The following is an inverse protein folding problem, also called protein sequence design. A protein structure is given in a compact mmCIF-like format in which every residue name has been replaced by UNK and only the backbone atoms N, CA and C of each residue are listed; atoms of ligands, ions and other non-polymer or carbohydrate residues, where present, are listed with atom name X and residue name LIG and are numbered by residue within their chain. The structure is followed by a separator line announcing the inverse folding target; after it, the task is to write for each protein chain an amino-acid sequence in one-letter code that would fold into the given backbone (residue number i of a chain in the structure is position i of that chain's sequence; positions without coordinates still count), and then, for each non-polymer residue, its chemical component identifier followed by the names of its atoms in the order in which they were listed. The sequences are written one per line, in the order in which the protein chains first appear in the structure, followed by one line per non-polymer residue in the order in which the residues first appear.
data_IF_520750910121
#
_entry.id   IF_520750910121
#
_cell.length_a   1.000
_cell.length_b   1.000
_cell.length_c   1.000
_cell.angle_alpha   90.00
_cell.angle_beta   90.00
_cell.angle_gamma   90.00
#
_symmetry.space_group_name_H-M   'P 1'
#
loop_
_entity.id
_entity.type
_entity.pdbx_description
1 polymer ?
#
# COMPACT_ATOMS: atom_id res chain seq x y z
N UNK A 1 14.82 18.16 -3.64
CA UNK A 1 15.13 17.06 -4.89
C UNK A 1 14.35 15.55 -4.69
N UNK A 2 13.57 14.88 -5.86
CA UNK A 2 12.90 13.72 -5.61
C UNK A 2 14.09 12.87 -5.33
N UNK A 3 13.85 11.55 -4.19
CA UNK A 3 14.32 10.25 -3.72
C UNK A 3 14.33 9.85 -4.76
N UNK A 4 15.38 8.86 -5.27
CA UNK A 4 15.67 8.06 -6.42
C UNK A 4 15.16 8.37 -7.69
N UNK A 5 15.65 9.78 -7.77
CA UNK A 5 15.69 10.61 -9.28
C UNK A 5 16.99 9.67 -10.24
N UNK A 6 18.47 9.43 -9.78
CA UNK A 6 18.90 8.85 -9.98
C UNK A 6 18.90 7.46 -10.85
N UNK A 7 18.46 6.52 -9.43
CA UNK A 7 17.94 5.23 -9.90
C UNK A 7 16.70 4.86 -11.05
N UNK A 8 15.81 5.98 -11.09
CA UNK A 8 14.72 6.21 -11.97
C UNK A 8 15.60 6.54 -13.54
N UNK A 9 16.42 7.70 -13.61
CA UNK A 9 17.26 8.21 -14.44
C UNK A 9 17.93 6.35 -15.32
N UNK A 10 18.58 5.83 -14.63
CA UNK A 10 19.25 5.07 -14.71
C UNK A 10 18.80 4.03 -15.32
N UNK A 11 17.31 3.51 -14.42
CA UNK A 11 15.76 3.11 -14.93
C UNK A 11 15.82 3.44 -16.66
N UNK A 12 15.62 4.13 -16.80
CA UNK A 12 15.02 5.01 -18.01
C UNK A 12 16.04 5.27 -18.64
N UNK A 13 17.35 5.40 -18.99
CA UNK A 13 18.47 5.36 -20.11
C UNK A 13 19.14 4.24 -20.36
N UNK A 14 18.70 3.06 -19.56
CA UNK A 14 18.64 1.43 -20.09
C UNK A 14 18.61 1.08 -20.74
N UNK A 15 19.22 0.66 -21.63
CA UNK A 15 19.17 -0.10 -23.11
C UNK A 15 18.90 -1.21 -22.93
N UNK A 16 19.08 -2.47 -21.82
CA UNK A 16 18.72 -3.78 -21.41
C UNK A 16 18.22 -4.13 -20.17
N UNK A 17 17.36 -4.25 -20.03
CA UNK A 17 16.44 -4.74 -18.52
C UNK A 17 16.11 -6.04 -18.38
N UNK A 18 16.90 -7.02 -17.35
CA UNK A 18 16.48 -7.93 -17.34
C UNK A 18 16.13 -8.13 -15.38
N UNK A 19 15.21 -8.86 -15.01
CA UNK A 19 14.54 -8.75 -13.83
C UNK A 19 14.90 -10.47 -12.86
N UNK A 20 15.64 -9.98 -12.18
CA UNK A 20 15.46 -11.74 -11.03
C UNK A 20 14.47 -11.32 -10.21
N UNK A 21 13.80 -12.40 -10.25
CA UNK A 21 12.93 -12.67 -9.59
C UNK A 21 11.51 -13.25 -10.47
N UNK A 22 10.97 -13.94 -10.49
CA UNK A 22 9.40 -14.48 -11.35
C UNK A 22 8.23 -14.67 -10.81
N UNK A 23 8.50 -14.24 -9.22
CA UNK A 23 7.06 -13.88 -8.58
C UNK A 23 6.53 -12.62 -9.18
N UNK A 24 5.81 -12.58 -8.20
CA UNK A 24 4.44 -11.34 -8.14
C UNK A 24 4.97 -10.11 -8.09
N UNK A 25 5.93 -9.68 -7.43
CA UNK A 25 7.12 -8.70 -7.76
C UNK A 25 7.67 -8.19 -8.92
N UNK A 26 8.07 -9.33 -9.65
CA UNK A 26 8.83 -9.44 -10.44
C UNK A 26 8.06 -8.53 -11.64
N UNK A 27 6.52 -9.17 -11.81
CA UNK A 27 6.04 -9.40 -12.46
C UNK A 27 5.02 -7.97 -12.74
N UNK A 28 4.95 -7.58 -11.25
CA UNK A 28 4.81 -6.12 -11.06
C UNK A 28 5.64 -5.23 -11.91
N UNK A 29 6.77 -5.35 -11.75
CA UNK A 29 8.03 -5.02 -11.86
C UNK A 29 8.04 -4.25 -13.62
N UNK A 30 7.86 -5.71 -14.20
CA UNK A 30 7.36 -5.98 -16.00
C UNK A 30 6.47 -4.80 -15.94
N UNK A 31 5.38 -5.68 -15.76
CA UNK A 31 4.08 -4.59 -16.00
C UNK A 31 3.79 -3.38 -15.62
N UNK A 32 4.98 -2.36 -14.57
CA UNK A 32 5.34 -1.00 -14.82
C UNK A 32 6.32 -0.68 -15.70
N UNK A 33 7.21 -1.58 -16.01
CA UNK A 33 8.28 -1.13 -17.15
C UNK A 33 7.96 -0.83 -18.61
N UNK A 34 7.01 -1.86 -19.04
CA UNK A 34 6.79 -2.45 -20.19
C UNK A 34 5.76 -1.42 -20.78
N UNK A 35 4.91 -1.01 -19.79
CA UNK A 35 3.80 0.73 -19.92
C UNK A 35 4.59 1.83 -19.46
N UNK A 36 3.37 2.62 -19.81
CA UNK A 36 3.71 4.37 -19.46
C UNK A 36 4.05 4.30 -18.53
N UNK A 37 5.12 5.18 -17.70
CA UNK A 37 5.99 6.30 -18.88
C UNK A 37 7.40 5.45 -19.33
N UNK A 38 7.37 4.25 -19.16
CA UNK A 38 8.73 3.35 -18.98
C UNK A 38 8.99 2.70 -20.16
N UNK A 39 7.83 1.91 -20.78
CA UNK A 39 7.82 1.73 -22.44
C UNK A 39 9.11 0.97 -22.58
N UNK A 40 9.70 -0.40 -21.76
CA UNK A 40 10.96 -0.66 -21.97
C UNK A 40 10.41 -2.26 -22.20
N UNK A 41 11.30 -2.63 -23.02
CA UNK A 41 11.33 -3.95 -23.30
C UNK A 41 12.70 -4.97 -22.06
N UNK A 42 11.70 -5.63 -21.51
CA UNK A 42 12.21 -6.51 -20.66
C UNK A 42 12.99 -8.23 -21.16
N UNK A 43 14.30 -7.93 -21.03
CA UNK A 43 15.17 -9.01 -22.06
C UNK A 43 14.80 -10.83 -21.61
N UNK A 44 14.39 -10.91 -20.18
CA UNK A 44 14.44 -12.11 -19.17
C UNK A 44 14.03 -12.02 -18.26
N UNK A 45 13.29 -12.75 -17.41
CA UNK A 45 13.27 -13.55 -15.93
C UNK A 45 14.50 -14.01 -15.27
N UNK A 46 15.04 -13.53 -14.69
CA UNK A 46 16.15 -14.81 -14.28
C UNK A 46 16.00 -15.05 -12.49
N UNK A 47 15.90 -16.34 -12.29
CA UNK A 47 15.85 -17.25 -11.64
C UNK A 47 17.41 -18.00 -11.14
N UNK A 48 16.95 -18.46 -9.79
CA UNK A 48 18.16 -19.50 -9.60
C UNK A 48 17.97 -21.01 -9.95
N UNK A 49 16.86 -21.24 -9.46
CA UNK A 49 16.31 -22.62 -10.43
C UNK A 49 14.98 -22.58 -11.27
N UNK A 50 15.00 -23.21 -12.26
CA UNK A 50 13.53 -23.64 -12.59
C UNK A 50 12.56 -24.80 -12.26
N UNK A 51 13.43 -25.65 -11.58
CA UNK A 51 12.54 -26.59 -10.92
C UNK A 51 11.28 -26.30 -10.49
N UNK A 52 11.00 -24.93 -9.64
CA UNK A 52 10.09 -24.82 -8.85
C UNK A 52 8.54 -23.75 -9.55
N UNK A 53 9.75 -23.60 -11.41
CA UNK A 53 8.52 -22.73 -11.85
C UNK A 53 7.52 -23.61 -13.01
N UNK A 54 6.55 -23.11 -12.98
CA UNK A 54 5.25 -23.96 -13.32
C UNK A 54 5.01 -23.33 -14.69
N UNK A 55 5.51 -22.48 -15.34
CA UNK A 55 5.31 -21.58 -16.36
C UNK A 55 6.84 -20.77 -16.59
N UNK A 56 6.93 -21.07 -18.13
CA UNK A 56 8.34 -21.17 -19.15
C UNK A 56 8.66 -19.53 -19.14
N UNK A 57 7.29 -18.28 -19.48
CA UNK A 57 7.52 -17.03 -19.54
C UNK A 57 6.64 -16.65 -18.59
N UNK A 58 6.76 -15.18 -18.31
CA UNK A 58 5.28 -14.33 -17.91
C UNK A 58 5.41 -12.89 -18.91
N UNK A 59 4.42 -12.52 -19.03
CA UNK A 59 3.96 -11.57 -19.98
C UNK A 59 4.67 -11.67 -21.75
N UNK A 60 5.18 -13.22 -22.03
CA UNK A 60 5.51 -13.40 -23.69
C UNK A 60 7.40 -13.59 -23.06
N UNK A 61 7.63 -13.02 -22.09
CA UNK A 61 9.35 -13.12 -21.46
C UNK A 61 9.62 -14.01 -21.00
N UNK A 62 10.81 -14.47 -21.19
CA UNK A 62 11.45 -16.33 -21.41
C UNK A 62 11.83 -16.32 -19.44
N UNK A 63 11.66 -17.24 -18.76
CA UNK A 63 12.17 -17.20 -17.45
C UNK A 63 13.50 -18.16 -17.66
N UNK A 64 14.53 -17.89 -16.85
CA UNK A 64 15.85 -18.68 -17.48
C UNK A 64 16.65 -18.55 -15.83
N UNK A 65 17.19 -19.64 -15.66
CA UNK A 65 18.32 -19.93 -14.71
C UNK A 65 18.89 -18.81 -14.66
N UNK A 66 19.77 -17.97 -13.74
CA UNK A 66 20.67 -16.80 -14.43
C UNK A 66 22.29 -17.32 -14.62
N UNK A 67 22.72 -18.90 -13.92
CA UNK A 67 23.59 -19.20 -14.24
C UNK A 67 24.01 -19.47 -16.03
N UNK A 68 22.38 -19.56 -17.02
CA UNK A 68 22.21 -20.42 -18.03
C UNK A 68 22.13 -18.89 -18.84
N UNK A 69 21.79 -17.85 -18.24
CA UNK A 69 21.37 -16.47 -18.57
C UNK A 69 22.14 -16.10 -19.76
N UNK A 70 22.10 -15.84 -20.89
CA UNK A 70 23.06 -14.93 -22.45
C UNK A 70 22.74 -14.09 -22.63
N UNK A 71 23.04 -13.08 -21.48
CA UNK A 71 22.71 -11.42 -21.39
C UNK A 71 24.53 -10.89 -20.98
N UNK A 72 24.07 -9.82 -21.10
CA UNK A 72 25.35 -8.59 -21.35
C UNK A 72 25.51 -8.43 -19.94
N UNK A 73 27.08 -8.25 -19.73
CA UNK A 73 27.47 -7.95 -18.25
C UNK A 73 26.58 -6.25 -17.66
N UNK A 74 26.89 -5.35 -19.37
CA UNK A 74 25.89 -4.30 -18.83
C UNK A 74 24.74 -4.04 -18.75
N UNK A 75 23.97 -5.46 -19.02
CA UNK A 75 23.06 -5.13 -18.42
C UNK A 75 22.00 -4.87 -17.43
N UNK A 76 21.59 -3.84 -17.02
CA UNK A 76 20.38 -3.93 -16.23
C UNK A 76 20.02 -5.20 -15.01
N UNK A 77 20.54 -5.49 -14.17
CA UNK A 77 19.47 -6.22 -13.90
C UNK A 77 18.56 -5.55 -12.52
N UNK A 78 17.24 -5.83 -12.22
CA UNK A 78 16.24 -5.63 -11.26
C UNK A 78 15.96 -6.59 -10.27
N UNK A 79 16.47 -6.61 -9.38
CA UNK A 79 16.01 -7.81 -8.59
C UNK A 79 14.84 -7.82 -7.23
N UNK A 80 13.74 -8.43 -7.89
CA UNK A 80 12.09 -7.90 -7.76
C UNK A 80 11.71 -9.05 -7.02
N UNK A 81 12.33 -9.16 -5.46
CA UNK A 81 11.84 -10.34 -4.78
C UNK A 81 11.53 -9.72 -3.55
N UNK A 82 11.02 -10.97 -2.05
CA UNK A 82 10.93 -10.60 -0.63
C UNK A 82 12.37 -9.99 -0.27
N UNK A 83 11.98 -9.21 0.62
CA UNK A 83 13.08 -8.68 1.20
C UNK A 83 14.63 -9.51 1.86
N UNK A 84 13.85 -11.06 2.34
CA UNK A 84 14.81 -12.04 2.69
C UNK A 84 15.88 -12.73 1.75
N UNK A 85 15.12 -12.70 0.41
CA UNK A 85 15.75 -13.20 -0.30
C UNK A 85 17.40 -12.41 -0.61
N UNK A 86 17.04 -11.14 -1.04
CA UNK A 86 17.72 -9.52 -1.40
C UNK A 86 19.72 -9.79 -0.98
N UNK A 87 20.23 -10.32 0.15
CA UNK A 87 21.66 -10.43 0.60
C UNK A 87 21.87 -11.53 0.02
N UNK A 88 21.32 -12.75 -0.46
CA UNK A 88 21.56 -14.19 -1.31
C UNK A 88 21.66 -14.13 -2.74
N UNK A 89 20.91 -13.35 -3.37
CA UNK A 89 20.92 -12.75 -4.64
C UNK A 89 22.00 -12.20 -5.27
N UNK A 90 21.95 -10.70 -4.33
CA UNK A 90 22.74 -10.01 -4.51
C UNK A 90 24.38 -11.10 -4.82
N UNK A 91 24.77 -11.84 -3.61
CA UNK A 91 26.12 -12.10 -3.74
C UNK A 91 26.09 -13.08 -4.88
N UNK A 92 25.17 -13.87 -5.26
CA UNK A 92 24.93 -14.67 -6.32
C UNK A 92 25.03 -13.92 -7.98
N UNK A 93 24.82 -13.03 -7.79
CA UNK A 93 25.03 -12.14 -9.05
C UNK A 93 26.17 -11.13 -9.19
N UNK A 94 26.77 -11.21 -7.76
CA UNK A 94 28.09 -10.26 -8.19
C UNK A 94 29.18 -11.39 -8.08
N UNK A 95 28.76 -12.50 -7.67
CA UNK A 95 30.02 -13.74 -8.12
C UNK A 95 29.99 -14.18 -9.63
N UNK A 96 28.52 -13.90 -10.21
CA UNK A 96 28.44 -14.71 -11.97
C UNK A 96 29.18 -13.07 -12.33
N UNK A 97 29.55 -12.18 -11.54
CA UNK A 97 29.84 -10.81 -12.31
C UNK A 97 28.80 -9.55 -12.68
N UNK A 98 28.08 -9.54 -12.61
CA UNK A 98 26.70 -8.64 -12.53
C UNK A 98 26.76 -7.27 -11.61
N UNK A 99 27.35 -6.18 -12.09
CA UNK A 99 27.43 -5.57 -11.23
C UNK A 99 26.61 -4.31 -11.48
N UNK A 100 26.20 -4.18 -12.76
CA UNK A 100 24.99 -3.25 -13.13
C UNK A 100 23.61 -3.58 -12.14
N UNK A 101 23.20 -3.41 -10.76
CA UNK A 101 21.90 -4.61 -10.01
C UNK A 101 21.43 -2.76 -9.16
N UNK A 102 19.89 -2.96 -9.58
CA UNK A 102 19.26 -2.10 -8.52
C UNK A 102 18.28 -3.27 -7.86
N UNK A 103 17.91 -2.87 -6.79
CA UNK A 103 16.79 -3.92 -5.82
C UNK A 103 15.75 -3.16 -5.65
N UNK A 104 14.42 -3.54 -5.93
CA UNK A 104 13.05 -3.41 -6.21
C UNK A 104 11.96 -4.29 -5.68
N UNK A 105 12.94 -4.78 -4.16
CA UNK A 105 12.45 -5.60 -3.35
C UNK A 105 10.54 -5.05 -3.00
N UNK A 106 9.64 -5.99 -2.52
CA UNK A 106 8.34 -5.25 -1.85
C UNK A 106 8.16 -4.13 -1.18
N UNK A 107 9.31 -4.21 -0.23
CA UNK A 107 9.17 -2.86 1.01
C UNK A 107 10.29 -1.68 0.88
N UNK A 108 10.86 -1.96 -0.67
CA UNK A 108 11.51 -0.56 -1.21
C UNK A 108 10.95 0.47 -1.31
N UNK A 109 11.65 1.59 -1.30
CA UNK A 109 11.16 2.82 -1.18
C UNK A 109 11.75 3.26 -2.64
N UNK A 110 12.64 2.37 -3.18
CA UNK A 110 12.68 2.65 -4.98
C UNK A 110 11.85 1.77 -6.10
N UNK A 111 11.06 0.98 -5.42
CA UNK A 111 10.18 0.02 -6.36
C UNK A 111 8.66 0.73 -5.85
N UNK A 112 8.33 1.31 -4.77
CA UNK A 112 7.82 2.62 -4.42
C UNK A 112 7.67 3.68 -5.35
N UNK A 113 8.76 3.70 -5.46
CA UNK A 113 9.10 5.07 -6.20
C UNK A 113 8.90 5.14 -7.79
N UNK A 114 9.55 3.54 -7.99
CA UNK A 114 9.52 3.14 -9.82
C UNK A 114 7.48 3.16 -10.04
N UNK A 115 6.93 2.97 -9.08
CA UNK A 115 5.53 2.20 -9.08
C UNK A 115 4.34 3.63 -9.50
N UNK A 116 5.19 4.51 -8.57
CA UNK A 116 4.40 5.89 -8.20
C UNK A 116 4.06 6.63 -9.80
N UNK A 117 5.22 6.36 -10.63
CA UNK A 117 5.30 7.03 -11.92
C UNK A 117 4.44 6.56 -12.92
N UNK A 118 4.53 5.34 -12.85
CA UNK A 118 3.78 4.16 -13.62
C UNK A 118 2.10 4.25 -13.10
N UNK A 119 1.76 4.82 -12.11
CA UNK A 119 0.17 4.96 -11.38
C UNK A 119 -0.09 5.99 -12.22
N UNK A 120 0.44 7.36 -11.96
CA UNK A 120 0.53 8.63 -12.93
C UNK A 120 -0.18 8.64 -14.03
N UNK A 121 0.92 7.85 -14.68
CA UNK A 121 0.09 7.55 -16.35
C UNK A 121 -1.43 6.61 -16.46
N UNK A 122 -0.68 5.45 -15.79
CA UNK A 122 -2.50 4.82 -15.07
C UNK A 122 -3.43 5.52 -14.74
N UNK A 123 -3.27 6.57 -13.97
CA UNK A 123 -4.95 7.36 -13.21
C UNK A 123 -5.10 8.39 -14.48
N UNK A 124 -4.13 9.47 -15.22
CA UNK A 124 -4.86 10.19 -16.11
C UNK A 124 -5.76 9.18 -17.39
N UNK A 125 -5.28 7.83 -17.44
CA UNK A 125 -6.08 7.11 -18.28
C UNK A 125 -7.41 6.47 -18.21
N UNK A 126 -7.62 6.97 -16.96
CA UNK A 126 -8.56 6.15 -15.92
C UNK A 126 -9.56 7.07 -15.11
N UNK A 127 -9.83 8.40 -15.28
CA UNK A 127 -10.44 9.90 -14.86
C UNK A 127 -10.23 9.86 -13.44
N UNK A 128 -9.09 9.60 -12.70
CA UNK A 128 -8.64 9.73 -11.56
C UNK A 128 -8.19 11.24 -11.81
N UNK A 129 -8.87 12.19 -12.00
CA UNK A 129 -9.02 13.13 -12.66
C UNK A 129 -7.64 14.67 -12.24
N UNK A 130 -7.16 14.23 -10.77
CA UNK A 130 -6.80 15.27 -9.97
C UNK A 130 -5.95 14.23 -8.97
N UNK A 131 -4.54 13.70 -9.66
CA UNK A 131 -3.91 13.36 -8.79
C UNK A 131 -2.99 14.41 -7.83
N UNK A 132 -2.78 14.99 -6.78
CA UNK A 132 -1.73 15.87 -6.13
C UNK A 132 -1.52 14.94 -5.20
N UNK A 133 0.36 15.65 -5.73
CA UNK A 133 1.06 14.36 -4.78
C UNK A 133 1.60 15.85 -4.18
N UNK A 134 1.73 15.16 -2.57
CA UNK A 134 2.60 16.66 -1.71
C UNK A 134 4.29 17.12 -1.69
N UNK A 135 4.97 16.13 -2.21
CA UNK A 135 6.30 16.43 -3.18
C UNK A 135 6.13 17.03 -4.11
N UNK A 136 5.33 16.86 -4.99
CA UNK A 136 5.60 17.67 -6.46
C UNK A 136 4.93 18.99 -6.77
N UNK A 137 4.16 19.33 -5.03
CA UNK A 137 3.97 20.92 -5.23
C UNK A 137 4.73 21.90 -4.79
N UNK A 138 5.53 23.05 -5.35
CA UNK A 138 6.48 23.61 -5.38
C UNK A 138 6.95 24.73 -4.64
N UNK A 139 5.37 24.78 -3.46
CA UNK A 139 5.40 25.78 -2.66
C UNK A 139 5.74 25.34 -0.95
N UNK A 140 6.25 24.08 -0.65
CA UNK A 140 7.26 23.63 0.61
C UNK A 140 7.95 24.73 0.59
N UNK A 141 8.47 25.94 0.34
CA UNK A 141 9.03 26.97 0.55
C UNK A 141 8.24 27.70 1.45
N UNK A 142 7.27 27.66 1.71
CA UNK A 142 6.77 28.99 2.45
C UNK A 142 6.00 29.22 3.64
N UNK A 143 6.35 27.60 4.84
CA UNK A 143 5.52 27.91 5.90
C UNK A 143 6.49 27.06 6.55
N UNK A 144 7.67 27.59 7.64
CA UNK A 144 8.23 27.22 9.02
C UNK A 144 7.67 27.00 9.77
N UNK A 145 6.68 27.14 10.69
CA UNK A 145 5.51 26.97 11.74
C UNK A 145 4.29 26.74 10.91
N UNK A 146 4.39 25.32 10.90
CA UNK A 146 3.10 24.57 10.74
C UNK A 146 2.50 24.52 12.38
N UNK A 147 0.97 25.07 12.63
CA UNK A 147 0.13 24.87 13.64
C UNK A 147 -0.17 23.20 13.33
N UNK A 148 0.10 22.17 14.20
CA UNK A 148 0.20 21.20 14.12
C UNK A 148 -1.18 20.69 15.58
N UNK A 149 -1.33 21.64 16.39
CA UNK A 149 -2.88 20.83 16.77
C UNK A 149 -4.13 20.41 16.16
N UNK A 150 -4.56 19.51 16.40
CA UNK A 150 -5.61 19.14 15.58
C UNK A 150 -5.38 18.59 14.27
N UNK A 151 -4.10 18.05 14.41
CA UNK A 151 -4.24 17.14 13.55
C UNK A 151 -3.36 15.89 14.13
N UNK A 152 -3.63 14.43 14.19
CA UNK A 152 -3.20 13.66 14.96
C UNK A 152 -3.20 12.46 13.86
N UNK A 153 -2.28 11.84 13.72
CA UNK A 153 -1.92 10.51 12.93
C UNK A 153 -1.30 9.50 14.38
N UNK A 154 -2.30 8.16 14.07
CA UNK A 154 -2.00 7.02 15.07
C UNK A 154 -1.74 5.81 14.62
N UNK A 155 -0.52 5.72 14.97
CA UNK A 155 0.08 4.27 15.04
C UNK A 155 -0.42 3.00 15.60
N UNK A 156 -1.12 2.96 14.56
CA UNK A 156 -1.73 0.88 15.30
C UNK A 156 -0.52 0.24 15.73
N UNK A 157 -0.29 -0.08 17.14
CA UNK A 157 0.36 -1.31 17.48
C UNK A 157 -0.03 -2.77 18.32
N UNK A 158 0.52 -3.96 17.96
CA UNK A 158 0.14 -4.83 18.79
C UNK A 158 1.26 -5.76 19.79
N UNK A 159 0.44 -5.78 21.00
CA UNK A 159 1.57 -6.76 21.00
C UNK A 159 2.34 -7.65 20.75
N UNK A 160 1.91 -8.23 19.48
CA UNK A 160 2.01 -9.68 17.99
C UNK A 160 3.01 -9.02 17.23
N UNK A 161 3.30 -7.58 17.29
CA UNK A 161 4.06 -6.90 16.50
C UNK A 161 5.72 -7.34 16.71
N UNK A 162 6.50 -7.18 15.36
CA UNK A 162 7.80 -7.93 15.25
C UNK A 162 8.61 -6.41 15.84
N UNK A 163 9.80 -6.77 16.66
CA UNK A 163 10.36 -5.78 16.93
C UNK A 163 11.32 -5.35 15.78
N UNK A 164 11.57 -4.03 15.45
CA UNK A 164 11.53 -3.25 14.86
C UNK A 164 13.43 -2.76 15.35
N UNK A 165 14.58 -2.76 14.53
CA UNK A 165 16.01 -2.88 14.59
C UNK A 165 16.11 -1.20 15.00
N UNK A 166 15.15 -0.62 14.59
CA UNK A 166 15.59 0.80 15.01
C UNK A 166 14.50 1.30 15.88
N UNK A 167 15.13 2.98 16.61
CA UNK A 167 14.18 3.41 17.08
C UNK A 167 13.50 4.67 17.03
N UNK A 168 12.49 4.74 16.65
CA UNK A 168 11.79 5.43 15.75
C UNK A 168 10.74 5.92 16.75
N UNK A 169 11.58 7.53 16.77
CA UNK A 169 10.27 8.82 17.66
C UNK A 169 9.17 8.99 17.14
N UNK A 170 8.25 9.42 17.43
CA UNK A 170 7.22 9.61 16.99
C UNK A 170 7.11 11.41 16.95
N UNK A 171 6.85 11.36 15.94
CA UNK A 171 6.52 13.11 15.74
C UNK A 171 5.60 13.75 16.42
N UNK A 172 5.64 14.91 16.43
CA UNK A 172 5.05 15.66 17.13
C UNK A 172 2.98 15.57 17.05
N UNK A 173 2.81 15.27 15.78
CA UNK A 173 1.49 14.83 15.09
C UNK A 173 1.24 13.00 15.74
N UNK A 174 2.08 12.49 15.70
CA UNK A 174 1.90 10.80 15.97
C UNK A 174 1.35 10.35 17.07
N UNK A 175 0.60 9.53 17.72
CA UNK A 175 0.36 8.96 18.45
C UNK A 175 0.42 7.60 18.57
N UNK A 176 0.51 6.72 19.41
CA UNK A 176 0.39 5.49 19.66
C UNK A 176 -0.72 4.84 20.12
N UNK A 177 -1.62 3.77 20.06
CA UNK A 177 -2.49 3.23 19.82
C UNK A 177 -2.78 1.40 20.03
N UNK A 178 -3.14 1.28 21.21
CA UNK A 178 -2.72 -0.42 21.16
C UNK A 178 -4.06 -0.80 20.54
N UNK A 179 -3.81 -1.86 19.44
CA UNK A 179 -5.02 -2.81 18.87
C UNK A 179 -4.78 -3.93 19.35
N UNK A 180 -6.42 -3.91 19.17
CA UNK A 180 -6.99 -5.59 20.26
C UNK A 180 -6.14 -6.10 21.58
N UNK A 181 -6.90 -4.59 22.04
CA UNK A 181 -6.41 -4.26 23.71
C UNK A 181 -7.01 -5.33 24.58
N UNK A 182 -8.69 -4.95 24.45
CA UNK A 182 -9.38 -6.33 24.61
C UNK A 182 -9.48 -7.99 25.19
N UNK A 183 -8.28 -8.57 24.08
CA UNK A 183 -7.94 -9.68 24.24
C UNK A 183 -6.43 -9.82 24.59
N UNK A 184 -5.50 -9.25 25.65
CA UNK A 184 -4.57 -9.25 26.34
C UNK A 184 -4.58 -8.51 27.42
N UNK A 185 -3.96 -8.65 28.24
CA UNK A 185 -3.58 -8.08 29.39
C UNK A 185 -2.26 -7.35 29.37
N UNK A 186 -1.23 -7.59 28.38
CA UNK A 186 -0.14 -6.79 28.18
C UNK A 186 -0.93 -5.20 27.92
N UNK A 187 -0.04 -4.37 27.93
CA UNK A 187 -0.56 -2.70 27.87
C UNK A 187 0.84 -1.77 27.30
N UNK A 188 0.79 -1.81 25.70
CA UNK A 188 2.26 -0.89 25.06
C UNK A 188 1.95 0.16 24.76
N UNK A 189 0.61 0.98 24.91
CA UNK A 189 0.37 2.13 24.66
C UNK A 189 -0.63 2.85 25.72
N UNK A 190 -0.37 4.41 26.00
CA UNK A 190 -1.33 4.77 27.07
C UNK A 190 -2.68 5.14 26.11
N UNK A 191 -3.10 5.01 24.93
CA UNK A 191 -4.24 4.86 24.10
C UNK A 191 -4.07 3.40 24.12
N UNK A 192 -5.66 2.88 23.95
CA UNK A 192 -6.04 1.48 23.58
C UNK A 192 -7.55 2.05 22.70
N UNK A 193 -7.52 0.91 21.80
CA UNK A 193 -9.06 0.64 21.22
C UNK A 193 -10.35 0.05 21.78
N UNK A 194 -9.33 -0.35 23.44
CA UNK A 194 -11.12 -0.91 23.92
C UNK A 194 -11.08 0.23 24.97
N UNK A 195 -10.70 1.56 25.06
CA UNK A 195 -11.85 2.15 26.06
C UNK A 195 -12.93 2.77 24.86
N UNK A 196 -13.43 3.55 25.91
CA UNK A 196 -14.84 3.87 25.27
C UNK A 196 -15.81 3.46 24.27
N UNK A 197 -16.52 3.89 23.45
CA UNK A 197 -17.02 2.92 22.62
C UNK A 197 -16.06 2.14 21.48
N UNK A 198 -16.31 1.00 21.17
CA UNK A 198 -15.08 0.21 20.97
C UNK A 198 -15.27 -1.08 19.63
N UNK A 199 -14.70 -2.32 19.01
CA UNK A 199 -15.07 -2.93 18.71
C UNK A 199 -13.56 -4.08 18.94
N UNK A 200 -13.12 -3.70 20.17
CA UNK A 200 -11.21 -4.21 20.23
C UNK A 200 -11.49 -5.84 20.24
N UNK A 201 -12.79 -6.40 21.07
CA UNK A 201 -12.73 -8.15 20.85
C UNK A 201 -12.52 -8.53 19.63
N UNK A 202 -13.18 -7.69 18.40
CA UNK A 202 -12.93 -8.07 17.25
C UNK A 202 -12.11 -7.59 16.56
N UNK A 203 -10.91 -7.63 17.02
CA UNK A 203 -9.84 -7.36 15.93
C UNK A 203 -9.02 -8.45 15.39
N UNK A 204 -9.11 -9.68 15.99
CA UNK A 204 -8.66 -10.96 15.33
C UNK A 204 -9.46 -10.78 13.69
N UNK A 205 -10.81 -10.41 13.22
CA UNK A 205 -10.89 -10.08 11.92
C UNK A 205 -10.47 -8.69 11.13
N UNK A 206 -11.09 -7.37 12.23
CA UNK A 206 -10.91 -6.26 11.89
C UNK A 206 -9.81 -5.55 11.95
N UNK A 207 -8.50 -6.28 12.35
CA UNK A 207 -7.26 -6.15 12.59
C UNK A 207 -7.13 -4.09 12.59
N UNK A 208 -5.94 -3.02 12.12
CA UNK A 208 -6.04 -2.12 12.69
C UNK A 208 -7.61 -1.57 12.52
N UNK A 209 -8.59 -1.75 11.96
CA UNK A 209 -9.83 -1.17 11.82
C UNK A 209 -10.32 -1.16 13.14
N UNK A 210 -10.28 -1.72 14.15
CA UNK A 210 -10.01 -1.56 15.70
C UNK A 210 -9.52 -0.20 16.02
N UNK A 211 -8.85 -0.11 15.77
CA UNK A 211 -8.23 1.54 15.99
C UNK A 211 -9.44 2.14 15.00
N UNK A 212 -9.16 2.17 13.57
CA UNK A 212 -9.94 3.02 12.91
C UNK A 212 -11.44 3.25 13.74
N UNK A 213 -12.17 2.38 14.22
CA UNK A 213 -13.29 2.59 14.69
C UNK A 213 -13.25 3.11 16.04
N UNK A 214 -12.77 3.07 16.52
CA UNK A 214 -12.49 3.91 17.75
C UNK A 214 -12.00 5.45 17.69
N UNK A 215 -10.75 5.45 16.28
CA UNK A 215 -10.64 7.18 16.47
C UNK A 215 -12.52 7.82 15.98
N UNK A 216 -12.97 7.05 15.06
CA UNK A 216 -14.40 7.23 14.72
C UNK A 216 -15.04 8.15 15.80
N UNK A 217 -15.75 7.15 16.76
CA UNK A 217 -16.13 6.77 18.20
C UNK A 217 -16.08 8.03 19.17
N UNK A 218 -14.19 8.11 19.07
CA UNK A 218 -13.62 9.17 20.25
C UNK A 218 -12.72 10.00 20.10
N UNK A 219 -12.38 10.50 18.71
CA UNK A 219 -11.62 11.41 18.48
C UNK A 219 -12.74 12.68 17.89
N UNK A 220 -11.83 14.19 17.88
CA UNK A 220 -12.76 14.84 17.41
C UNK A 220 -11.67 15.96 17.07
N UNK A 221 -10.99 15.33 16.61
CA UNK A 221 -9.80 16.28 16.01
C UNK A 221 -9.70 16.63 14.51
N UNK A 222 -9.31 18.39 14.29
CA UNK A 222 -9.80 18.28 12.53
C UNK A 222 -9.11 17.37 11.75
N UNK A 223 -7.88 16.84 11.65
CA UNK A 223 -7.73 15.60 10.96
C UNK A 223 -6.91 14.29 12.19
N UNK A 224 -7.49 13.59 11.30
CA UNK A 224 -7.59 12.01 11.88
C UNK A 224 -6.88 10.85 10.89
N UNK A 225 -5.83 10.40 11.35
CA UNK A 225 -4.81 9.41 10.33
C UNK A 225 -4.72 8.28 11.18
N UNK A 226 -4.51 7.00 10.27
CA UNK A 226 -3.96 5.51 11.05
C UNK A 226 -2.95 5.46 9.81
N UNK A 227 -1.52 4.94 11.05
CA UNK A 227 -0.70 3.88 10.44
C UNK A 227 -0.51 3.00 10.84
N UNK A 228 0.37 1.99 10.61
CA UNK A 228 0.73 0.96 11.30
C UNK A 228 2.04 1.21 11.86
N UNK A 229 2.54 0.25 12.60
CA UNK A 229 3.90 0.44 13.86
C UNK A 229 5.37 0.47 13.19
N UNK A 230 5.13 -0.29 11.36
CA UNK A 230 6.37 0.16 10.91
C UNK A 230 6.12 0.54 9.41
N UNK A 231 5.33 1.02 9.22
CA UNK A 231 4.55 2.13 8.00
C UNK A 231 4.15 3.33 8.23
N UNK A 232 5.01 4.36 8.05
CA UNK A 232 5.03 5.66 8.44
C UNK A 232 4.56 6.61 7.29
N UNK A 233 3.70 7.49 7.54
CA UNK A 233 3.49 8.64 6.25
C UNK A 233 4.51 9.15 5.98
N UNK A 234 5.05 9.76 5.03
CA UNK A 234 6.51 10.71 4.64
C UNK A 234 6.29 12.23 4.82
N UNK A 235 5.72 12.53 5.94
CA UNK A 235 5.10 13.81 6.34
C UNK A 235 6.36 14.92 6.88
N UNK A 236 6.05 16.21 6.62
CA UNK A 236 6.92 17.27 7.62
C UNK A 236 5.64 18.47 7.49
N UNK A 237 6.10 19.33 8.24
CA UNK A 237 5.62 20.01 9.22
C UNK A 237 4.96 20.93 7.53
N UNK A 238 5.96 20.84 6.30
CA UNK A 238 5.32 22.06 5.54
C UNK A 238 4.06 21.01 4.58
N UNK A 239 3.85 20.10 4.56
CA UNK A 239 3.01 19.25 4.40
C UNK A 239 1.64 19.18 4.91
N UNK A 240 1.76 19.54 6.38
CA UNK A 240 0.89 20.14 7.45
C UNK A 240 -0.30 21.19 7.19
N UNK A 241 0.94 22.00 6.77
CA UNK A 241 0.20 22.89 6.08
C UNK A 241 -0.51 23.29 5.32
N UNK A 242 0.15 22.98 4.22
CA UNK A 242 -0.70 22.58 2.72
C UNK A 242 -1.80 22.18 2.80
N UNK A 243 -1.97 20.73 3.45
CA UNK A 243 -2.69 20.09 3.71
C UNK A 243 -4.30 20.84 4.30
N UNK A 244 -3.98 21.93 5.19
CA UNK A 244 -4.68 22.75 6.48
C UNK A 244 -5.35 23.90 5.14
N UNK A 245 -4.33 24.32 4.31
CA UNK A 245 -4.50 25.81 3.65
C UNK A 245 -5.24 25.41 2.65
N UNK A 246 -4.89 24.27 2.05
CA UNK A 246 -5.30 23.67 0.85
C UNK A 246 -6.91 23.14 1.00
N UNK A 247 -7.36 23.08 2.02
CA UNK A 247 -8.63 22.09 2.19
C UNK A 247 -8.61 20.57 1.78
N UNK A 248 -7.63 20.02 1.89
CA UNK A 248 -7.50 18.83 2.01
C UNK A 248 -8.10 17.70 2.27
N UNK A 249 -9.06 16.89 1.70
CA UNK A 249 -9.84 16.13 2.47
C UNK A 249 -9.51 15.00 3.16
N UNK A 250 -8.56 13.99 2.24
CA UNK A 250 -8.07 13.06 2.40
C UNK A 250 -6.26 12.81 2.48
N UNK A 251 -5.79 12.16 2.82
CA UNK A 251 -4.22 12.05 2.62
C UNK A 251 -4.36 10.62 2.44
N UNK A 252 -3.29 10.14 1.03
CA UNK A 252 -3.28 8.35 0.57
C UNK A 252 -1.51 8.17 0.69
N UNK A 253 -1.10 6.98 0.83
CA UNK A 253 -0.07 6.44 -0.01
C UNK A 253 0.02 6.20 -0.94
N UNK A 254 0.94 6.07 -1.91
CA UNK A 254 0.75 5.58 -2.93
C UNK A 254 0.34 4.44 -2.80
N UNK A 255 -0.93 3.52 -3.99
CA UNK A 255 -1.59 2.40 -4.11
C UNK A 255 -0.51 1.01 -4.35
N UNK A 256 -0.83 0.14 -4.26
CA UNK A 256 0.11 -1.18 -4.33
C UNK A 256 -0.52 -1.92 -6.01
N UNK A 257 0.02 -2.39 -6.65
CA UNK A 257 -0.22 -2.90 -8.43
C UNK A 257 0.00 -4.68 -8.00
N UNK A 258 -1.29 -4.86 -8.57
CA UNK A 258 -2.08 -6.67 -8.11
C UNK A 258 -1.85 -6.55 -10.07
N UNK A 259 -1.33 -7.62 -10.39
CA UNK A 259 -1.66 -8.36 -12.09
C UNK A 259 -1.71 -9.79 -11.82
N UNK A 260 -2.77 -9.85 -12.41
CA UNK A 260 -3.55 -9.58 -13.73
C UNK A 260 -4.68 -8.39 -13.14
N UNK A 261 -5.40 -8.26 -12.06
CA UNK A 261 -6.31 -7.80 -11.18
C UNK A 261 -6.70 -7.86 -10.44
N UNK A 262 -7.01 -6.59 -9.28
CA UNK A 262 -7.31 -6.66 -8.02
C UNK A 262 -8.28 -8.26 -7.24
N UNK A 263 -8.88 -8.53 -8.31
CA UNK A 263 -9.80 -9.66 -7.86
C UNK A 263 -8.96 -10.81 -8.15
N UNK A 264 -8.18 -11.17 -9.02
CA UNK A 264 -7.48 -12.09 -9.59
C UNK A 264 -6.33 -12.53 -8.33
N UNK A 265 -5.45 -10.92 -7.66
CA UNK A 265 -4.88 -11.38 -7.15
C UNK A 265 -5.99 -11.30 -5.30
N UNK A 266 -6.63 -10.88 -5.27
CA UNK A 266 -7.63 -11.53 -4.26
C UNK A 266 -8.05 -12.81 -3.85
N UNK A 267 -8.48 -13.71 -5.59
CA UNK A 267 -8.66 -15.09 -5.42
C UNK A 267 -7.61 -15.96 -5.23
N UNK A 268 -6.22 -15.54 -5.41
CA UNK A 268 -5.12 -16.04 -5.15
C UNK A 268 -4.83 -16.07 -4.05
N UNK A 269 -4.88 -15.37 -3.40
CA UNK A 269 -4.54 -15.00 -1.67
C UNK A 269 -5.61 -14.84 -0.55
N UNK A 270 -6.58 -15.08 -1.10
CA UNK A 270 -7.93 -14.76 -0.07
C UNK A 270 -9.13 -15.92 -0.34
N UNK A 271 -10.23 -15.94 0.99
CA UNK A 271 -11.01 -16.88 0.68
C UNK A 271 -11.74 -16.35 -0.69
N UNK A 272 -12.22 -16.33 -2.02
CA UNK A 272 -13.04 -16.11 -2.56
C UNK A 272 -14.68 -15.71 -2.33
N UNK A 273 -15.56 -16.59 -1.65
CA UNK A 273 -16.55 -16.44 -0.91
C UNK A 273 -16.54 -14.97 -0.16
N UNK A 274 -15.64 -14.49 0.53
CA UNK A 274 -15.76 -13.37 1.50
C UNK A 274 -15.92 -11.94 -0.09
N UNK A 275 -15.06 -12.13 -0.61
CA UNK A 275 -15.33 -11.30 -1.79
C UNK A 275 -16.92 -11.10 -2.54
N UNK A 276 -17.86 -11.99 -2.68
CA UNK A 276 -18.76 -12.50 -2.95
C UNK A 276 -20.27 -11.67 -2.23
N UNK A 277 -19.56 -11.96 -0.90
CA UNK A 277 -20.10 -11.30 0.30
C UNK A 277 -20.32 -9.76 0.36
N UNK A 278 -19.09 -9.47 -0.42
CA UNK A 278 -18.60 -7.41 -0.01
C UNK A 278 -19.89 -7.22 -1.35
N UNK A 279 -19.58 -7.79 -2.39
CA UNK A 279 -20.29 -7.37 -3.49
C UNK A 279 -22.02 -7.25 -3.14
N UNK A 280 -22.40 -8.49 -2.63
CA UNK A 280 -23.77 -9.16 -2.09
C UNK A 280 -23.75 -7.42 -1.07
N UNK A 281 -23.15 -7.17 -0.13
CA UNK A 281 -23.73 -6.00 0.71
C UNK A 281 -23.48 -4.74 0.04
N UNK A 282 -22.92 -4.02 -0.78
CA UNK A 282 -22.47 -2.93 -1.74
C UNK A 282 -23.93 -3.19 -2.24
N UNK A 283 -24.29 -4.29 -3.36
CA UNK A 283 -25.89 -4.62 -3.86
C UNK A 283 -27.08 -3.99 -2.82
N UNK A 284 -26.72 -4.34 -1.53
CA UNK A 284 -28.33 -4.26 -1.06
C UNK A 284 -27.99 -2.71 -0.18
N UNK A 285 -26.67 -2.16 0.29
CA UNK A 285 -26.48 -0.92 1.04
C UNK A 285 -26.67 0.29 0.24
N UNK A 286 -25.71 -0.11 -1.06
CA UNK A 286 -25.00 1.25 -1.70
C UNK A 286 -24.69 0.53 -3.21
N UNK A 287 -25.97 0.21 -4.01
CA UNK A 287 -25.95 -0.10 -5.06
C UNK A 287 -25.35 1.15 -6.11
N UNK A 288 -25.13 2.22 -6.00
CA UNK A 288 -24.53 3.69 -6.24
C UNK A 288 -22.77 3.21 -6.30
N UNK A 289 -22.35 2.29 -5.59
CA UNK A 289 -21.10 1.84 -5.45
C UNK A 289 -20.85 1.15 -6.31
N UNK A 290 -21.35 0.34 -6.84
CA UNK A 290 -21.39 -0.95 -7.12
C UNK A 290 -20.50 -0.67 -8.52
N UNK A 291 -20.63 0.41 -9.89
CA UNK A 291 -19.49 0.18 -11.05
C UNK A 291 -18.38 0.67 -10.80
N UNK A 292 -17.61 1.38 -9.47
CA UNK A 292 -17.05 1.56 -9.20
C UNK A 292 -16.26 0.76 -8.33
N UNK A 293 -17.15 -0.20 -7.93
CA UNK A 293 -16.43 -1.96 -7.06
C UNK A 293 -15.72 -2.48 -8.07
N UNK A 294 -16.81 -2.39 -9.26
CA UNK A 294 -16.29 -2.96 -10.43
C UNK A 294 -15.46 -2.95 -11.16
N UNK A 295 -14.64 -1.38 -11.30
CA UNK A 295 -13.63 -0.71 -11.78
C UNK A 295 -12.73 -0.86 -11.14
N UNK A 296 -12.92 -1.01 -9.50
CA UNK A 296 -11.51 -1.47 -8.75
C UNK A 296 -11.00 -3.41 -8.90
N UNK A 297 -12.39 -3.64 -8.94
CA UNK A 297 -12.01 -5.42 -9.67
C UNK A 297 -11.46 -5.53 -10.30
N UNK A 298 -11.34 -5.36 -11.60
CA UNK A 298 -10.66 -5.37 -13.08
C UNK A 298 -9.49 -4.41 -13.08
N UNK A 299 -9.32 -3.32 -12.18
CA UNK A 299 -8.15 -2.51 -12.02
C UNK A 299 -6.86 -3.15 -11.45
N UNK A 300 -5.91 -2.52 -11.48
CA UNK A 300 -4.31 -2.95 -11.23
C UNK A 300 -4.31 -2.35 -10.02
N UNK A 301 -4.60 -1.46 -9.59
CA UNK A 301 -4.40 -0.38 -8.25
C UNK A 301 -5.37 -0.39 -7.24
N UNK A 302 -5.19 -0.53 -6.09
CA UNK A 302 -5.86 -0.30 -4.69
C UNK A 302 -4.55 0.28 -3.96
N UNK A 303 -5.62 0.95 -2.83
CA UNK A 303 -4.96 1.30 -1.67
C UNK A 303 -5.31 0.18 -0.63
N UNK A 304 -3.86 -0.26 -0.29
CA UNK A 304 -3.88 -1.36 0.58
C UNK A 304 -3.41 -0.81 1.61
N UNK A 305 -3.14 -1.46 3.43
CA UNK A 305 -3.28 -1.21 4.52
C UNK A 305 -4.00 -0.50 5.28
N UNK A 306 -5.26 0.12 4.40
CA UNK A 306 -5.94 1.12 4.77
C UNK A 306 -5.25 2.16 6.01
N UNK A 307 -4.11 2.77 5.53
CA UNK A 307 -3.47 3.81 6.08
C UNK A 307 -4.00 4.96 5.35
N UNK A 308 -4.63 5.79 6.39
CA UNK A 308 -5.17 7.67 5.54
C UNK A 308 -5.17 8.14 6.80
N UNK A 309 -5.03 9.32 6.33
CA UNK A 309 -4.97 10.75 7.15
C UNK A 309 -6.67 11.39 6.14
N UNK A 310 -7.63 11.60 7.21
CA UNK A 310 -9.11 12.06 6.84
C UNK A 310 -9.30 13.40 7.64
N UNK A 311 -9.86 14.37 7.24
CA UNK A 311 -10.74 15.34 7.45
C UNK A 311 -11.64 14.99 8.81
N UNK A 312 -12.20 15.60 10.00
CA UNK A 312 -13.01 15.17 10.51
C UNK A 312 -14.39 14.34 9.96
N UNK A 313 -14.84 15.53 9.25
CA UNK A 313 -16.22 15.48 8.15
C UNK A 313 -15.89 14.17 7.57
N UNK A 314 -14.81 14.01 6.37
CA UNK A 314 -14.34 13.07 5.47
C UNK A 314 -14.41 11.44 6.15
N UNK A 315 -13.51 11.60 7.69
CA UNK A 315 -13.56 9.85 8.41
C UNK A 315 -15.01 9.69 8.26
N UNK A 316 -15.46 10.81 9.35
CA UNK A 316 -17.03 10.30 9.96
C UNK A 316 -17.83 9.75 8.71
N UNK A 317 -17.84 10.45 7.58
CA UNK A 317 -18.88 10.00 6.43
C UNK A 317 -18.20 8.85 5.85
N UNK A 318 -16.61 8.37 5.99
CA UNK A 318 -16.02 7.35 5.50
C UNK A 318 -16.42 5.70 6.43
N UNK A 319 -16.26 6.11 7.54
CA UNK A 319 -16.27 5.31 8.80
C UNK A 319 -18.10 4.46 8.91
N UNK A 320 -18.66 5.29 8.58
CA UNK A 320 -20.33 5.63 8.65
C UNK A 320 -20.45 4.33 7.46
N UNK A 321 -20.03 4.85 6.20
CA UNK A 321 -20.00 3.92 5.10
C UNK A 321 -19.51 2.71 5.18
N UNK A 322 -18.30 2.55 5.65
CA UNK A 322 -17.31 1.55 5.76
C UNK A 322 -17.67 0.44 6.96
N UNK A 323 -18.24 0.95 7.63
CA UNK A 323 -18.63 -0.01 9.01
C UNK A 323 -19.98 -0.63 8.73
N UNK A 324 -20.96 -0.21 7.96
CA UNK A 324 -22.15 -0.43 7.70
C UNK A 324 -22.23 -1.95 6.63
N UNK A 325 -20.82 -1.62 5.80
CA UNK A 325 -20.66 -2.59 4.95
C UNK A 325 -20.17 -4.01 5.23
N UNK A 326 -19.05 -3.42 6.35
CA UNK A 326 -18.53 -4.67 6.96
C UNK A 326 -19.33 -5.20 7.88
N UNK A 327 -20.39 -4.44 8.57
CA UNK A 327 -20.79 -5.40 9.86
C UNK A 327 -21.63 -6.16 8.99
N UNK A 328 -22.15 -5.90 7.75
CA UNK A 328 -23.04 -7.30 7.09
C UNK A 328 -22.05 -8.22 5.96
N UNK A 329 -20.49 -8.04 5.75
CA UNK A 329 -20.26 -9.26 5.37
C UNK A 329 -19.68 -10.08 6.72
N UNK A 330 -19.76 -9.71 8.20
CA UNK A 330 -19.36 -10.49 9.39
C UNK A 330 -19.99 -12.01 8.87
N UNK A 331 -19.48 -12.88 8.90
CA UNK A 331 -19.82 -14.18 8.90
C UNK A 331 -18.63 -15.34 10.10
N UNK A 332 -19.35 -15.73 11.01
CA UNK A 332 -18.76 -16.75 11.68
C UNK A 332 -18.70 -18.21 11.27
N UNK A 333 -19.25 -18.57 10.00
CA UNK A 333 -19.49 -19.78 9.85
C UNK A 333 -18.47 -20.27 8.41
N UNK A 334 -17.89 -19.54 8.14
CA UNK A 334 -16.72 -19.88 7.27
C UNK A 334 -15.43 -20.08 7.99
N UNK A 335 -15.16 -21.42 8.00
CA UNK A 335 -14.06 -22.01 9.02
C UNK A 335 -12.46 -21.40 8.27
N UNK A 336 -11.36 -20.64 8.94
CA UNK A 336 -10.74 -19.88 8.56
C UNK A 336 -9.69 -19.68 9.58
N UNK A 337 -8.45 -20.08 8.69
CA UNK A 337 -7.08 -20.14 9.55
C UNK A 337 -7.00 -18.56 10.16
N UNK A 338 -5.70 -18.48 10.78
CA UNK A 338 -5.69 -17.38 11.88
C UNK A 338 -5.30 -16.24 10.42
N UNK A 339 -4.18 -16.23 9.43
CA UNK A 339 -4.17 -15.16 8.37
C UNK A 339 -5.84 -15.15 7.32
N UNK A 340 -5.95 -16.32 7.48
CA UNK A 340 -7.73 -15.85 6.56
C UNK A 340 -8.54 -15.38 7.38
N UNK A 341 -8.60 -15.49 8.84
CA UNK A 341 -9.32 -15.20 9.57
C UNK A 341 -9.74 -13.36 9.81
N UNK A 342 -8.66 -12.12 9.27
CA UNK A 342 -8.23 -11.14 8.78
C UNK A 342 -9.58 -10.56 7.78
N UNK A 343 -10.23 -11.37 7.07
CA UNK A 343 -10.65 -11.13 6.08
C UNK A 343 -11.45 -9.71 5.97
N UNK A 344 -12.13 -9.20 7.16
CA UNK A 344 -12.49 -7.98 6.96
C UNK A 344 -11.74 -6.73 6.96
N UNK A 345 -10.20 -7.22 7.35
CA UNK A 345 -9.09 -5.92 7.29
C UNK A 345 -8.88 -5.87 5.96
N UNK A 346 -9.19 -7.35 5.06
CA UNK A 346 -8.13 -7.28 3.86
C UNK A 346 -9.89 -6.63 2.59
N UNK A 347 -10.98 -6.87 2.73
CA UNK A 347 -12.28 -6.60 2.59
C UNK A 347 -11.87 -4.81 2.50
N UNK A 348 -11.74 -4.25 3.47
CA UNK A 348 -11.84 -2.84 3.60
C UNK A 348 -10.80 -2.16 2.70
N UNK A 349 -9.54 -2.39 2.52
CA UNK A 349 -8.49 -2.30 1.77
C UNK A 349 -9.13 -1.50 0.48
N UNK A 350 -9.93 -2.61 0.04
CA UNK A 350 -10.81 -2.67 -1.34
C UNK A 350 -11.47 -1.54 -0.96
N UNK A 351 -12.22 -1.33 -0.47
CA UNK A 351 -13.41 -0.09 -0.24
C UNK A 351 -13.14 0.97 -0.02
N UNK A 352 -11.68 0.81 0.82
CA UNK A 352 -10.91 2.60 0.65
C UNK A 352 -11.00 3.00 -1.00
N UNK A 353 -10.45 2.16 -1.63
CA UNK A 353 -10.00 2.39 -3.13
C UNK A 353 -11.37 2.34 -3.78
N UNK A 354 -12.92 1.79 -3.58
CA UNK A 354 -13.89 2.27 -3.83
C UNK A 354 -14.41 3.69 -3.33
N UNK A 355 -14.10 4.01 -2.33
CA UNK A 355 -15.25 5.09 -1.54
C UNK A 355 -14.13 6.40 -2.47
N UNK A 356 -12.53 6.18 -2.30
CA UNK A 356 -11.46 7.14 -2.92
C UNK A 356 -12.16 7.26 -4.34
N UNK A 357 -12.31 6.60 -5.48
CA UNK A 357 -12.75 6.62 -6.88
C UNK A 357 -14.25 6.94 -7.14
N UNK A 358 -15.10 6.36 -6.15
CA UNK A 358 -16.50 7.28 -5.89
C UNK A 358 -16.63 8.63 -6.27
N UNK A 359 -15.78 9.13 -4.91
CA UNK A 359 -15.84 10.40 -4.12
C UNK A 359 -14.46 11.47 -5.46
N UNK A 360 -13.73 11.02 -6.27
CA UNK A 360 -13.16 11.58 -6.71
C UNK A 360 -13.09 13.00 -7.11
N UNK A 361 -14.33 13.37 -7.49
CA UNK A 361 -14.47 14.91 -8.26
C UNK A 361 -15.00 15.35 -7.17
N UNK A 362 -15.41 15.26 -5.69
CA UNK A 362 -15.97 15.67 -4.67
C UNK A 362 -15.11 15.86 -3.50
N UNK A 363 -13.86 15.21 -3.29
CA UNK A 363 -12.85 15.26 -2.14
C UNK A 363 -11.56 15.80 -2.80
N UNK A 364 -11.15 16.63 -2.45
CA UNK A 364 -9.85 16.83 -2.20
C UNK A 364 -8.83 15.70 -1.60
N UNK A 365 -8.15 14.76 -2.65
CA UNK A 365 -7.17 14.22 -2.31
C UNK A 365 -5.89 13.98 -2.67
N UNK A 366 -5.31 14.08 -2.05
CA UNK A 366 -3.56 14.38 -2.09
C UNK A 366 -2.89 12.63 -1.60
N UNK A 367 -1.75 12.58 -2.18
CA UNK A 367 -0.97 11.40 -2.43
C UNK A 367 0.11 11.78 -1.86
N UNK A 368 1.03 11.29 -0.86
CA UNK A 368 2.44 10.81 -0.43
C UNK A 368 3.44 9.80 -0.16
N UNK A 369 4.14 9.70 -0.18
CA UNK A 369 4.92 8.28 0.19
C UNK A 369 4.73 7.94 1.46
N UNK A 370 5.24 6.38 1.69
CA UNK A 370 5.38 5.75 3.02
C UNK A 370 7.15 5.67 3.38
N UNK A 371 7.10 5.38 4.53
CA UNK A 371 8.50 5.25 4.91
C UNK A 371 8.62 3.69 5.42
N UNK A 372 8.76 2.44 5.49
CA UNK A 372 9.39 1.13 5.70
C UNK A 372 10.40 0.99 7.03
N UNK A 373 9.91 0.36 8.17
CA UNK A 373 10.90 0.55 8.96
C UNK A 373 11.16 -1.09 9.34
N UNK A 374 12.54 -1.76 9.36
CA UNK A 374 12.72 -3.05 10.23
C UNK A 374 13.56 -3.14 11.31
#
# INVERSE_FOLDING_TARGET
MRRFEDEINIIKSASSISIYGAGDIGTQVAYCLMNAPYNKNIETFLVTSTDNQSQESIMGVPIVPVSDARISKDSLILVSVLEKYKEEIALTLKELGFDNVLFLTFESDLWASVRREHFYEYAKAKSFSKINYLKDVEHRYLAEDADVDGFNVYIAKSHKDKKIKVTIKNRPWEKDIQVGAALTQERIADIADSLGDNISEKNANYCELTALYWLWKNCNDDFIGLSHYRRRFALCNKDISYIRNNKVDVVLTIPILNVPSVKDMYEKNHILKDWERLEQALYILYPEYLPFFYEVQEGNYYFAYNMMIMSHECLNNYCEWLFSILRKCEDSRTERDTYQNRYLGFLAERLLSVYVLYHADDLNIVYTDKNFYE
#
